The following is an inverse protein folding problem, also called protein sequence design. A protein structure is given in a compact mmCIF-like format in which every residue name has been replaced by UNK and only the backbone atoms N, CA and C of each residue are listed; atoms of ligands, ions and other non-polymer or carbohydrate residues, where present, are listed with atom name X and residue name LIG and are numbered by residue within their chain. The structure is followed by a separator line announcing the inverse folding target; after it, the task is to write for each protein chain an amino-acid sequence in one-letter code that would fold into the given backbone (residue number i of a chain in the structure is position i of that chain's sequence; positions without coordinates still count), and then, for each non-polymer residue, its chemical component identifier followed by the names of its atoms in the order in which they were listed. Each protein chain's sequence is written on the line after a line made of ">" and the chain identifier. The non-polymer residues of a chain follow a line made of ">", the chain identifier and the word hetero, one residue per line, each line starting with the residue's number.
data_IF_339945493595
#
_entry.id   IF_339945493595
#
_cell.length_a   1.000
_cell.length_b   1.000
_cell.length_c   1.000
_cell.angle_alpha   90.00
_cell.angle_beta   90.00
_cell.angle_gamma   90.00
#
_symmetry.space_group_name_H-M   'P 1'
#
loop_
_entity.id
_entity.type
_entity.pdbx_description
1 polymer ?
#
# COMPACT_ATOMS: atom_id res chain seq x y z
N UNK A 1 10.33 4.53 -30.93
CA UNK A 1 9.70 3.84 -30.50
C UNK A 1 10.14 3.20 -29.63
N UNK A 2 11.01 3.54 -28.17
CA UNK A 2 11.32 2.67 -27.02
C UNK A 2 10.36 2.05 -25.86
N UNK A 3 9.86 1.15 -26.63
CA UNK A 3 8.85 0.23 -26.13
C UNK A 3 9.55 -0.60 -24.73
N UNK A 4 9.91 -0.12 -23.48
CA UNK A 4 10.58 -0.37 -21.81
C UNK A 4 9.59 -0.19 -20.77
N UNK A 5 8.85 -0.99 -20.73
CA UNK A 5 8.53 -1.58 -19.01
C UNK A 5 7.32 -2.59 -19.21
N UNK A 6 7.30 -3.79 -19.80
CA UNK A 6 6.42 -4.64 -19.06
C UNK A 6 6.66 -5.99 -18.07
N UNK A 7 8.28 -6.22 -17.72
CA UNK A 7 9.04 -7.18 -17.76
C UNK A 7 8.98 -6.73 -15.71
N UNK A 8 9.05 -5.66 -15.46
CA UNK A 8 9.04 -5.32 -13.94
C UNK A 8 8.03 -5.52 -12.69
N UNK A 9 6.37 -5.15 -13.85
CA UNK A 9 5.38 -5.38 -13.36
C UNK A 9 5.00 -6.76 -13.45
N UNK A 10 4.76 -7.29 -14.40
CA UNK A 10 4.67 -8.61 -13.83
C UNK A 10 5.43 -9.76 -13.31
N UNK A 11 6.87 -9.45 -12.92
CA UNK A 11 7.49 -9.45 -11.58
C UNK A 11 6.72 -9.43 -10.72
N UNK A 12 5.84 -8.41 -10.14
CA UNK A 12 5.30 -8.25 -9.50
C UNK A 12 3.91 -8.74 -8.67
N UNK A 13 3.14 -9.23 -9.64
CA UNK A 13 2.43 -10.24 -9.81
C UNK A 13 2.67 -11.46 -9.33
N UNK A 14 3.97 -11.58 -10.62
CA UNK A 14 4.40 -12.96 -9.89
C UNK A 14 5.20 -13.54 -8.73
N UNK A 15 5.69 -12.61 -8.28
CA UNK A 15 6.30 -12.21 -6.84
C UNK A 15 4.90 -12.31 -6.09
N UNK A 16 4.08 -11.62 -6.01
CA UNK A 16 2.45 -11.96 -5.50
C UNK A 16 1.97 -13.09 -5.04
N UNK A 17 1.82 -13.30 -6.78
CA UNK A 17 1.46 -14.79 -7.02
C UNK A 17 2.33 -16.01 -6.04
N UNK A 18 4.05 -16.25 -6.46
CA UNK A 18 4.61 -17.02 -5.66
C UNK A 18 4.46 -16.97 -4.14
N UNK A 19 4.82 -15.98 -3.35
CA UNK A 19 4.65 -15.63 -2.05
C UNK A 19 2.75 -16.34 -1.64
N UNK A 20 1.57 -15.84 -1.91
CA UNK A 20 0.67 -17.01 -1.85
C UNK A 20 0.71 -18.41 -2.50
N UNK A 21 1.23 -18.94 -3.07
CA UNK A 21 1.80 -20.12 -3.12
C UNK A 21 2.37 -20.22 -2.46
N UNK A 22 3.81 -20.17 -1.95
CA UNK A 22 4.10 -20.83 -0.32
C UNK A 22 4.07 -20.97 0.65
N UNK A 23 2.82 -19.69 0.82
CA UNK A 23 1.79 -19.89 2.07
C UNK A 23 0.41 -20.75 2.21
N UNK A 24 0.07 -21.19 1.17
CA UNK A 24 -0.64 -22.44 0.69
C UNK A 24 0.08 -23.42 0.57
N UNK A 25 1.19 -24.01 0.82
CA UNK A 25 1.93 -25.11 0.82
C UNK A 25 2.44 -25.23 2.21
N UNK A 26 2.97 -24.26 2.98
CA UNK A 26 2.71 -24.19 4.14
C UNK A 26 1.66 -24.57 5.27
N UNK A 27 0.43 -23.94 4.53
CA UNK A 27 -1.26 -24.45 5.47
C UNK A 27 -0.97 -25.56 5.30
N UNK A 28 -0.84 -26.13 3.97
CA UNK A 28 -1.70 -27.66 3.81
C UNK A 28 -0.61 -28.47 4.47
N UNK A 29 1.04 -28.33 4.50
CA UNK A 29 1.90 -28.43 5.73
C UNK A 29 1.17 -28.98 6.76
N UNK A 30 1.18 -27.94 7.45
CA UNK A 30 0.29 -27.86 9.06
C UNK A 30 -1.03 -27.77 8.58
N UNK A 31 -1.74 -28.72 7.97
CA UNK A 31 -3.06 -29.28 8.61
C UNK A 31 -4.45 -27.88 8.28
N UNK A 32 -3.81 -26.85 8.25
CA UNK A 32 -4.53 -25.69 7.78
C UNK A 32 -5.52 -25.10 6.68
N UNK A 33 -6.21 -26.23 6.53
CA UNK A 33 -7.32 -26.44 5.49
C UNK A 33 -8.13 -25.34 4.91
N UNK A 34 -8.36 -24.68 5.78
CA UNK A 34 -9.39 -23.37 5.63
C UNK A 34 -8.46 -22.21 5.37
N UNK A 35 -7.36 -22.04 6.02
CA UNK A 35 -6.16 -21.11 5.89
C UNK A 35 -5.85 -21.39 4.29
N UNK A 36 -5.69 -22.44 3.65
CA UNK A 36 -5.02 -23.09 2.35
C UNK A 36 -6.42 -22.09 1.58
N UNK A 37 -7.69 -23.13 1.36
CA UNK A 37 -8.94 -22.88 0.91
C UNK A 37 -9.07 -20.92 0.78
N UNK A 38 -8.78 -20.25 1.64
CA UNK A 38 -9.03 -18.86 1.46
C UNK A 38 -7.37 -18.79 0.82
N UNK A 39 -6.23 -18.61 0.79
CA UNK A 39 -5.62 -18.52 0.37
C UNK A 39 -5.26 -18.78 -1.41
N UNK A 40 -5.83 -20.09 -1.62
CA UNK A 40 -6.11 -20.72 -2.73
C UNK A 40 -6.91 -19.58 -3.60
N UNK A 41 -8.44 -18.73 -3.11
CA UNK A 41 -9.10 -17.98 -3.89
C UNK A 41 -7.89 -16.66 -4.15
N UNK A 42 -7.59 -15.80 -2.99
CA UNK A 42 -6.42 -14.92 -3.05
C UNK A 42 -5.53 -15.14 -4.65
N UNK A 43 -4.96 -16.81 -4.86
CA UNK A 43 -3.86 -16.71 -5.70
C UNK A 43 -4.91 -16.79 -6.91
N UNK A 44 -6.09 -17.48 -6.81
CA UNK A 44 -7.07 -16.84 -8.37
C UNK A 44 -6.90 -15.68 -8.51
N UNK A 45 -7.65 -14.39 -7.53
CA UNK A 45 -8.14 -13.05 -7.73
C UNK A 45 -7.20 -12.25 -8.29
N UNK A 46 -5.10 -12.58 -7.55
CA UNK A 46 -4.40 -12.27 -8.01
C UNK A 46 -3.99 -12.51 -9.57
N UNK A 47 -4.01 -14.06 -10.27
CA UNK A 47 -3.78 -14.20 -11.39
C UNK A 47 -4.89 -14.50 -12.40
N UNK A 48 -6.08 -13.53 -12.18
CA UNK A 48 -6.99 -12.72 -12.74
C UNK A 48 -7.29 -11.23 -13.15
N UNK A 49 -6.59 -10.49 -12.01
CA UNK A 49 -6.66 -9.43 -11.82
C UNK A 49 -5.61 -8.83 -11.87
N UNK A 50 -4.34 -9.38 -11.73
CA UNK A 50 -3.18 -8.29 -11.21
C UNK A 50 -2.53 -8.27 -13.09
N UNK A 51 -2.72 -7.03 -13.71
CA UNK A 51 -2.73 -6.67 -14.91
C UNK A 51 -2.00 -5.19 -14.59
N UNK A 52 -1.23 -4.77 -15.23
CA UNK A 52 -0.17 -3.23 -15.19
C UNK A 52 -1.16 -2.18 -14.73
N UNK A 53 -2.69 -1.91 -15.19
CA UNK A 53 -3.16 -1.00 -14.90
C UNK A 53 -4.01 -1.29 -13.86
N UNK A 54 -4.20 -2.48 -13.37
CA UNK A 54 -4.46 -2.68 -11.70
C UNK A 54 -3.56 -2.51 -11.00
N UNK A 55 -2.45 -2.56 -11.08
CA UNK A 55 -1.44 -2.52 -9.91
C UNK A 55 -0.77 -0.48 -10.17
N UNK A 56 -0.94 -0.42 -11.57
CA UNK A 56 -0.98 1.50 -11.43
C UNK A 56 -1.94 2.02 -10.79
N UNK A 57 -3.34 1.60 -10.84
CA UNK A 57 -4.43 1.93 -10.11
C UNK A 57 -4.57 2.01 -8.56
N UNK A 58 -4.04 0.75 -8.16
CA UNK A 58 -3.61 0.77 -6.53
C UNK A 58 -2.34 1.26 -5.88
N UNK A 59 -1.73 1.93 -6.91
CA UNK A 59 -0.74 2.99 -6.54
C UNK A 59 -0.90 4.58 -6.64
N UNK A 60 -2.02 4.62 -7.29
CA UNK A 60 -2.68 5.97 -7.43
C UNK A 60 -3.20 6.22 -6.43
N UNK A 61 -4.30 4.83 -6.01
CA UNK A 61 -4.71 5.10 -4.72
C UNK A 61 -4.78 5.28 -3.59
N UNK A 62 -3.39 4.72 -3.16
CA UNK A 62 -2.23 4.83 -1.87
C UNK A 62 -1.69 5.81 -2.63
N UNK A 63 -0.95 6.48 -3.52
CA UNK A 63 -0.61 7.87 -2.87
C UNK A 63 -2.19 8.99 -2.59
N UNK A 64 -3.22 9.19 -3.55
CA UNK A 64 -4.07 9.73 -3.33
C UNK A 64 -4.30 9.82 -1.25
N UNK A 65 -4.92 8.63 -1.41
CA UNK A 65 -5.26 8.16 0.10
C UNK A 65 -4.05 8.82 1.00
N UNK A 66 -2.68 8.91 1.13
CA UNK A 66 -1.80 9.45 1.45
C UNK A 66 -1.35 11.13 1.24
N UNK A 67 -1.88 11.45 0.37
CA UNK A 67 -2.30 13.03 -0.27
C UNK A 67 -3.49 13.43 0.79
N UNK A 68 -4.59 13.02 0.70
CA UNK A 68 -5.37 13.25 2.07
C UNK A 68 -5.49 13.38 3.73
N UNK A 69 -4.49 11.98 3.66
CA UNK A 69 -3.79 12.49 5.04
C UNK A 69 -2.90 13.68 5.59
N UNK A 70 -2.13 13.83 4.57
CA UNK A 70 -1.24 14.94 4.73
C UNK A 70 -2.16 16.43 4.60
N UNK A 71 -3.34 16.30 3.72
CA UNK A 71 -4.24 17.61 4.02
C UNK A 71 -4.92 17.79 5.12
N UNK A 72 -5.09 16.53 5.64
CA UNK A 72 -5.96 16.07 6.96
C UNK A 72 -5.07 16.88 8.20
N UNK A 73 -3.76 16.33 8.32
CA UNK A 73 -2.94 16.78 9.45
C UNK A 73 -2.58 18.37 9.41
N UNK A 74 -2.53 19.17 7.84
CA UNK A 74 -2.25 20.37 8.00
C UNK A 74 -3.35 20.85 8.42
N UNK A 75 -4.55 20.25 8.67
CA UNK A 75 -5.91 21.42 9.07
C UNK A 75 -5.89 21.02 10.25
N UNK A 76 -5.53 19.98 10.86
CA UNK A 76 -5.31 19.77 12.24
C UNK A 76 -4.20 20.41 12.73
N UNK A 77 -2.90 20.90 12.62
CA UNK A 77 -1.50 21.59 12.86
C UNK A 77 -2.48 23.14 13.26
N UNK A 78 -3.22 23.62 12.00
CA UNK A 78 -3.58 24.97 11.96
C UNK A 78 -4.65 25.24 13.25
N UNK A 79 -5.49 24.02 13.54
CA UNK A 79 -6.21 24.15 14.32
C UNK A 79 -6.31 24.59 15.71
N UNK A 80 -4.95 23.19 15.78
CA UNK A 80 -4.08 23.84 16.91
C UNK A 80 -3.59 24.52 17.01
N UNK A 81 -2.55 25.19 16.44
CA UNK A 81 -2.02 26.87 16.67
C UNK A 81 -2.94 27.54 16.77
N UNK A 82 -4.23 27.81 16.05
CA UNK A 82 -5.32 28.39 16.88
C UNK A 82 -5.83 28.60 18.17
N UNK A 83 -5.50 27.49 18.98
CA UNK A 83 -5.75 26.89 20.37
C UNK A 83 -4.81 27.17 21.11
N UNK A 84 -3.74 27.66 20.52
CA UNK A 84 -2.39 28.12 21.12
C UNK A 84 -1.73 26.58 22.01
N UNK A 85 -1.89 25.76 22.14
CA UNK A 85 -1.43 24.40 23.05
C UNK A 85 -0.44 23.98 22.42
N UNK A 86 0.68 24.50 23.17
CA UNK A 86 2.06 24.12 22.24
C UNK A 86 2.17 22.82 22.52
N UNK A 87 2.04 21.94 23.32
CA UNK A 87 1.90 20.21 23.17
C UNK A 87 1.15 19.35 21.96
N UNK A 88 -0.09 20.13 21.71
CA UNK A 88 -0.69 19.65 20.72
C UNK A 88 -0.07 19.98 19.42
N UNK A 89 0.43 21.52 19.42
CA UNK A 89 1.12 21.57 17.94
C UNK A 89 2.07 20.64 18.03
N UNK A 90 2.77 20.28 19.04
CA UNK A 90 4.44 20.01 18.40
C UNK A 90 3.86 18.17 18.07
N UNK A 91 2.89 17.70 18.76
CA UNK A 91 2.18 16.48 18.15
C UNK A 91 1.45 16.58 16.75
N UNK A 92 1.13 17.44 16.27
CA UNK A 92 0.55 17.93 15.39
C UNK A 92 1.64 18.08 14.16
N UNK A 93 2.52 18.52 14.71
CA UNK A 93 4.00 18.84 13.64
C UNK A 93 4.56 17.69 13.58
N UNK A 94 5.22 16.72 14.58
CA UNK A 94 5.04 15.16 13.82
C UNK A 94 4.50 14.52 13.33
N UNK A 95 3.40 14.40 13.48
CA UNK A 95 2.14 13.71 12.97
C UNK A 95 2.30 14.18 11.20
N UNK A 96 2.20 15.46 10.93
CA UNK A 96 2.58 16.21 9.42
C UNK A 96 4.02 15.28 8.96
N UNK A 97 4.53 15.37 9.92
CA UNK A 97 6.12 15.04 8.76
C UNK A 97 6.37 13.72 9.10
N UNK A 98 5.63 13.26 9.66
CA UNK A 98 5.32 11.12 9.65
C UNK A 98 4.14 11.40 8.07
N UNK A 99 3.03 11.66 8.49
CA UNK A 99 2.25 11.82 6.42
C UNK A 99 3.13 11.77 5.93
N UNK A 100 3.56 13.10 5.38
CA UNK A 100 4.32 13.57 4.12
C UNK A 100 5.67 12.89 3.75
N UNK A 101 6.59 12.07 4.68
CA UNK A 101 7.46 10.59 4.60
C UNK A 101 6.82 9.66 4.44
N UNK A 102 5.66 9.38 4.68
CA UNK A 102 4.71 8.00 4.11
C UNK A 102 4.10 8.52 2.46
N UNK A 103 3.90 9.79 2.22
CA UNK A 103 3.35 9.99 0.62
C UNK A 103 4.89 10.25 -0.16
N UNK A 104 6.07 9.97 0.71
CA UNK A 104 7.11 10.38 -0.28
C UNK A 104 7.47 8.98 -0.35
N UNK A 105 7.70 8.36 0.63
CA UNK A 105 7.76 6.60 0.08
C UNK A 105 6.96 6.25 -0.72
N UNK A 106 5.26 6.25 -0.42
CA UNK A 106 4.16 6.05 -1.55
C UNK A 106 4.47 6.51 -3.11
N UNK A 107 5.01 7.38 -3.42
CA UNK A 107 5.39 7.75 -4.69
C UNK A 107 6.83 8.09 -5.19
N UNK A 108 7.49 7.13 -4.50
CA UNK A 108 8.84 6.78 -4.53
C UNK A 108 8.51 4.94 -4.57
N UNK A 109 7.54 4.38 -4.63
CA UNK A 109 7.29 3.15 -5.21
C UNK A 109 6.81 3.19 -6.70
N UNK A 110 7.69 2.15 -7.56
CA UNK A 110 7.71 2.12 -8.93
C UNK A 110 6.53 1.41 -9.14
#
# INVERSE_FOLDING_TARGET
>A
MIAFCSAAQTNECDTKANEIQQQIDYAKQHGNTRRAAGLETALKEVKSNCTVESLKAERQKKINEKQRKVAERKQELKEAQQKGDASKIANKQKKLAEAQAELKQAQAQK
#
